data_IF_680005909555
#
_entry.id   IF_680005909555
#
_cell.length_a   1.000
_cell.length_b   1.000
_cell.length_c   1.000
_cell.angle_alpha   90.00
_cell.angle_beta   90.00
_cell.angle_gamma   90.00
#
_symmetry.space_group_name_H-M   'P 1'
#
loop_
_entity.id
_entity.type
_entity.pdbx_description
1 polymer ?
#
# COMPACT_ATOMS: atom_id res chain seq x y z
N UNK A 1 5.40 -2.57 -16.39
CA UNK A 1 6.51 -3.01 -15.83
C UNK A 1 6.40 -1.69 -15.34
N UNK A 2 6.50 -1.53 -14.30
CA UNK A 2 6.65 -0.47 -13.34
C UNK A 2 7.87 0.34 -13.65
N UNK A 3 8.06 2.16 -14.00
CA UNK A 3 8.94 2.74 -13.63
C UNK A 3 9.69 2.74 -12.08
N UNK A 4 11.09 3.23 -12.58
CA UNK A 4 11.94 3.16 -11.69
C UNK A 4 11.81 4.44 -11.00
N UNK A 5 11.66 4.45 -9.32
CA UNK A 5 11.97 6.06 -8.58
C UNK A 5 10.03 6.58 -8.64
N UNK A 6 9.33 5.54 -9.48
CA UNK A 6 7.71 6.50 -9.65
C UNK A 6 6.61 5.49 -9.51
N UNK A 7 7.05 3.95 -9.66
CA UNK A 7 6.18 3.52 -9.28
C UNK A 7 6.39 1.77 -8.89
N UNK A 8 5.92 1.35 -7.71
CA UNK A 8 5.93 0.17 -7.32
C UNK A 8 4.92 -0.93 -7.42
N UNK A 9 4.83 -1.84 -8.17
CA UNK A 9 3.43 -3.00 -7.72
C UNK A 9 4.04 -4.39 -7.13
N UNK A 10 3.39 -4.22 -6.40
CA UNK A 10 3.73 -5.69 -5.23
C UNK A 10 2.11 -6.54 -5.36
N UNK A 11 2.41 -8.15 -5.49
CA UNK A 11 1.55 -8.77 -5.27
C UNK A 11 1.86 -9.61 -3.59
N UNK A 12 0.78 -9.53 -3.17
CA UNK A 12 0.65 -10.21 -1.64
C UNK A 12 -0.31 -11.12 -1.81
N UNK A 13 -0.47 -12.38 -0.86
CA UNK A 13 -1.76 -13.22 -0.32
C UNK A 13 -1.10 -13.36 1.58
N UNK A 14 -2.43 -13.22 2.18
CA UNK A 14 -2.52 -13.72 3.37
C UNK A 14 -1.78 -14.81 3.18
N UNK A 15 -0.97 -15.55 4.00
CA UNK A 15 -0.41 -17.33 4.71
C UNK A 15 -1.49 -17.42 5.52
N UNK A 16 -2.63 -18.70 5.19
CA UNK A 16 -3.79 -18.83 6.05
C UNK A 16 -4.65 -20.14 5.35
N UNK A 17 -5.14 -20.41 5.92
CA UNK A 17 -5.62 -21.66 5.69
C UNK A 17 -7.40 -21.27 5.78
N UNK A 18 -7.72 -20.29 6.21
CA UNK A 18 -9.25 -19.51 5.61
C UNK A 18 -9.52 -19.24 4.05
N UNK A 19 -10.43 -19.71 3.60
CA UNK A 19 -10.75 -19.46 2.51
C UNK A 19 -11.14 -18.51 2.32
N UNK A 20 -11.86 -17.55 3.03
CA UNK A 20 -12.29 -16.26 3.00
C UNK A 20 -11.24 -14.97 3.03
N UNK A 21 -9.74 -15.49 3.03
CA UNK A 21 -8.61 -15.00 3.27
C UNK A 21 -7.55 -15.12 1.80
N UNK A 22 -8.19 -16.24 1.33
CA UNK A 22 -6.86 -16.98 0.15
C UNK A 22 -7.21 -15.79 -1.47
N UNK A 23 -6.80 -15.03 -1.22
CA UNK A 23 -6.58 -14.47 -2.54
C UNK A 23 -5.72 -13.69 -2.85
N UNK A 24 -5.02 -12.93 -4.03
CA UNK A 24 -4.05 -12.34 -4.21
C UNK A 24 -4.77 -10.92 -4.35
N UNK A 25 -3.94 -9.86 -3.58
CA UNK A 25 -4.33 -8.70 -3.97
C UNK A 25 -2.86 -7.89 -4.19
N UNK A 26 -3.11 -7.14 -5.28
CA UNK A 26 -2.37 -5.92 -5.93
C UNK A 26 -2.21 -5.08 -5.35
N UNK A 27 -0.94 -4.57 -4.59
CA UNK A 27 -0.90 -3.03 -4.18
C UNK A 27 -0.15 -2.51 -5.47
N UNK A 28 -0.44 -1.10 -5.60
CA UNK A 28 0.51 -0.13 -6.61
C UNK A 28 0.55 1.14 -5.64
N UNK A 29 1.71 1.23 -5.35
CA UNK A 29 2.31 2.80 -4.97
C UNK A 29 3.01 3.32 -6.18
N UNK A 30 2.33 4.42 -6.44
CA UNK A 30 2.46 5.98 -7.29
C UNK A 30 3.70 7.27 -6.09
N UNK A 31 4.61 7.19 -6.60
CA UNK A 31 4.99 8.09 -6.72
C UNK A 31 5.52 9.21 -6.92
N UNK A 32 4.72 10.58 -6.83
CA UNK A 32 4.52 12.07 -7.89
C UNK A 32 5.71 13.18 -6.92
N UNK A 33 6.50 13.80 -7.92
CA UNK A 33 7.37 14.59 -7.78
C UNK A 33 6.66 15.95 -7.63
N UNK A 34 6.20 16.87 -6.36
CA UNK A 34 5.42 17.86 -6.20
C UNK A 34 6.46 18.58 -5.36
N UNK A 35 6.07 20.39 -5.57
CA UNK A 35 7.02 20.96 -4.66
C UNK A 35 6.94 21.21 -3.54
N UNK A 36 8.64 20.34 -2.72
CA UNK A 36 8.66 20.59 -1.60
C UNK A 36 8.53 18.85 -0.97
N UNK A 37 8.60 17.91 -1.83
CA UNK A 37 8.19 16.54 -1.26
C UNK A 37 7.67 16.36 -2.77
N UNK A 38 7.14 14.62 -2.14
CA UNK A 38 6.44 13.39 -2.90
C UNK A 38 5.14 13.34 -2.44
N UNK A 39 4.39 13.09 -3.31
CA UNK A 39 2.65 12.47 -3.37
C UNK A 39 2.91 10.89 -3.54
N UNK A 40 2.58 10.58 -2.63
CA UNK A 40 2.36 9.09 -2.31
C UNK A 40 1.25 8.54 -2.27
N UNK A 41 0.65 8.07 -3.28
CA UNK A 41 -0.55 7.53 -3.65
C UNK A 41 -0.54 5.52 -3.65
N UNK A 42 -1.31 5.01 -2.76
CA UNK A 42 -1.42 3.49 -2.42
C UNK A 42 -2.99 3.11 -3.01
N UNK A 43 -2.89 2.55 -3.81
CA UNK A 43 -4.02 1.61 -4.81
C UNK A 43 -3.61 0.43 -3.86
N UNK A 44 -4.75 -0.30 -3.48
CA UNK A 44 -5.13 -1.49 -2.69
C UNK A 44 -6.40 -2.18 -4.04
N UNK A 45 -6.21 -3.43 -4.72
CA UNK A 45 -7.34 -4.06 -5.77
C UNK A 45 -6.79 -5.37 -5.53
N UNK A 46 -8.55 -5.99 -5.06
CA UNK A 46 -8.22 -7.86 -4.94
C UNK A 46 -8.50 -7.58 -3.07
N UNK A 47 -8.78 -6.77 -2.71
CA UNK A 47 -8.53 -7.09 -1.07
C UNK A 47 -10.07 -7.82 -0.44
N UNK A 48 -9.98 -9.02 0.26
CA UNK A 48 -10.92 -10.38 0.67
C UNK A 48 -12.08 -9.45 1.39
N UNK A 49 -13.22 -9.78 0.70
CA UNK A 49 -14.54 -8.77 1.22
C UNK A 49 -14.39 -8.99 2.85
N UNK A 50 -13.65 -10.40 2.94
CA UNK A 50 -13.95 -10.63 4.44
C UNK A 50 -13.03 -9.61 5.33
N UNK A 51 -11.99 -8.61 5.10
CA UNK A 51 -11.12 -7.41 5.10
C UNK A 51 -12.01 -6.50 4.80
N UNK A 52 -12.21 -5.38 6.01
CA UNK A 52 -12.98 -4.58 6.16
C UNK A 52 -11.62 -3.33 5.17
N UNK A 53 -12.51 -2.48 4.59
CA UNK A 53 -11.54 -2.06 3.36
C UNK A 53 -11.31 -0.23 4.12
N UNK A 54 -12.20 -0.20 5.49
CA UNK A 54 -11.49 1.10 6.15
C UNK A 54 -10.21 1.22 7.35
N UNK A 55 -10.56 -0.80 7.27
CA UNK A 55 -9.35 -1.08 8.08
C UNK A 55 -8.07 -1.42 8.07
N UNK A 56 -8.13 -1.37 6.60
CA UNK A 56 -7.45 -1.70 5.72
C UNK A 56 -6.40 -0.05 5.28
N UNK A 57 -7.54 1.02 4.87
CA UNK A 57 -7.38 1.94 4.53
C UNK A 57 -6.56 2.85 6.25
N UNK A 58 -7.36 2.80 7.30
CA UNK A 58 -6.75 2.95 8.63
C UNK A 58 -5.42 2.60 9.03
N UNK A 59 -4.98 1.14 8.19
CA UNK A 59 -3.34 0.62 9.04
C UNK A 59 -2.53 0.58 7.42
N UNK A 60 -3.23 1.62 6.58
CA UNK A 60 -2.44 2.11 5.59
C UNK A 60 -1.89 3.71 5.92
N UNK A 61 -3.04 4.45 6.53
CA UNK A 61 -2.39 5.55 7.26
C UNK A 61 -1.60 5.35 7.95
N UNK A 62 -1.88 4.74 9.22
CA UNK A 62 -0.34 4.42 9.95
C UNK A 62 0.85 4.32 9.49
N UNK A 63 0.76 3.39 8.36
CA UNK A 63 2.52 2.85 7.94
C UNK A 63 2.81 3.73 7.14
N UNK A 64 1.84 5.07 6.46
CA UNK A 64 2.67 6.10 6.22
C UNK A 64 2.84 7.53 7.21
N UNK A 65 2.14 7.43 8.06
CA UNK A 65 2.57 8.09 8.85
C UNK A 65 3.92 7.76 10.04
N UNK A 66 4.32 6.51 10.04
CA UNK A 66 5.69 5.39 10.37
C UNK A 66 6.41 6.32 9.63
N UNK A 67 6.17 5.88 7.93
CA UNK A 67 7.06 5.77 7.12
C UNK A 67 7.87 7.54 6.75
N UNK A 68 6.95 8.65 6.91
CA UNK A 68 7.50 10.16 7.48
C UNK A 68 8.54 10.26 8.48
N UNK A 69 7.62 9.42 9.43
CA UNK A 69 8.87 9.44 10.35
C UNK A 69 10.21 8.84 10.67
N UNK A 70 10.26 7.82 9.45
CA UNK A 70 11.74 7.05 9.23
C UNK A 70 12.09 8.20 7.90
N UNK A 71 11.42 8.86 6.89
CA UNK A 71 12.64 8.90 5.25
C UNK A 71 12.38 10.97 5.79
N UNK A 72 11.92 11.39 6.55
CA UNK A 72 11.45 12.92 6.63
C UNK A 72 12.68 13.06 8.07
N UNK A 73 13.25 12.62 8.41
CA UNK A 73 13.98 12.96 9.95
C UNK A 73 15.61 13.31 9.42
N UNK A 74 16.23 14.13 9.60
CA UNK A 74 17.79 14.25 9.74
C UNK A 74 18.59 13.69 9.66
#
# INVERSE_FOLDING_TARGET
>A
MSSPDEQVVEVSQFETDDPELSGQMTMTTTLTDVDGGTEVLIVHEGIPDSVPAADNETGTRMALDDLADLVETD
#
